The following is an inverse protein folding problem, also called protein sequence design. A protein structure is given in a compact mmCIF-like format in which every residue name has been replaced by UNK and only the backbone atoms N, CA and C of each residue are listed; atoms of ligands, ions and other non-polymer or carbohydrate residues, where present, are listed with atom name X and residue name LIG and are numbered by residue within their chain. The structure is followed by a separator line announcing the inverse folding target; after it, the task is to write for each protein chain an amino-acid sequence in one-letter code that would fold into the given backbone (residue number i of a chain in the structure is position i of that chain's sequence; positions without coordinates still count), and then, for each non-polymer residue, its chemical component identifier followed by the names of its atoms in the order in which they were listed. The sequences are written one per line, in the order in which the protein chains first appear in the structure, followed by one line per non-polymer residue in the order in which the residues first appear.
data_IF_185330297751
#
_entry.id   IF_185330297751
#
_cell.length_a   1.000
_cell.length_b   1.000
_cell.length_c   1.000
_cell.angle_alpha   90.00
_cell.angle_beta   90.00
_cell.angle_gamma   90.00
#
_symmetry.space_group_name_H-M   'P 1'
#
loop_
_entity.id
_entity.type
_entity.pdbx_description
1 polymer ?
#
# COMPACT_ATOMS: atom_id res chain seq x y z
N UNK A 1 -2.92 0.63 -28.37
CA UNK A 1 -2.86 1.51 -26.57
C UNK A 1 -1.58 2.14 -26.67
N UNK A 2 -2.06 4.08 -26.37
CA UNK A 2 -1.50 4.91 -26.02
C UNK A 2 -0.08 4.51 -24.84
N UNK A 3 1.20 4.73 -26.20
CA UNK A 3 2.14 5.37 -24.88
C UNK A 3 2.75 6.48 -25.37
N UNK A 4 3.63 6.67 -23.29
CA UNK A 4 4.31 7.85 -23.53
C UNK A 4 5.37 8.20 -23.61
N UNK A 5 5.93 9.03 -24.39
CA UNK A 5 7.33 9.75 -24.57
C UNK A 5 7.54 11.18 -23.98
N UNK A 6 8.95 11.51 -23.91
CA UNK A 6 9.21 12.69 -23.57
C UNK A 6 9.22 13.22 -22.14
N UNK A 7 8.94 12.09 -21.22
CA UNK A 7 8.69 12.12 -19.75
C UNK A 7 10.29 12.28 -18.93
N UNK A 8 11.37 11.79 -19.83
CA UNK A 8 12.63 12.20 -19.28
C UNK A 8 13.14 13.32 -19.00
N UNK A 9 12.75 14.77 -19.40
CA UNK A 9 13.51 15.41 -19.35
C UNK A 9 12.35 16.62 -18.49
N UNK A 10 11.35 16.34 -18.11
CA UNK A 10 10.46 16.57 -17.17
C UNK A 10 11.17 15.79 -15.73
N UNK A 11 11.55 14.99 -15.94
CA UNK A 11 12.01 13.95 -14.43
C UNK A 11 13.62 14.10 -13.96
N UNK A 12 14.49 14.66 -14.86
CA UNK A 12 15.45 15.22 -14.52
C UNK A 12 15.65 16.44 -15.37
N UNK A 13 14.94 17.11 -14.65
CA UNK A 13 15.13 18.62 -14.49
C UNK A 13 15.08 19.84 -12.96
N UNK A 14 15.93 20.39 -13.05
CA UNK A 14 16.35 21.19 -11.32
C UNK A 14 15.23 21.37 -10.44
N UNK A 15 14.14 21.88 -11.32
CA UNK A 15 12.91 22.51 -10.52
C UNK A 15 12.22 21.17 -9.93
N UNK A 16 12.37 19.98 -10.57
CA UNK A 16 11.42 18.67 -10.03
C UNK A 16 12.38 18.04 -8.89
N UNK A 17 13.58 17.72 -9.23
CA UNK A 17 14.56 17.28 -8.03
C UNK A 17 14.45 18.43 -6.68
N UNK A 18 14.15 19.86 -6.65
CA UNK A 18 14.09 20.21 -5.69
C UNK A 18 12.57 20.16 -4.95
N UNK A 19 11.49 19.89 -5.80
CA UNK A 19 10.26 19.14 -5.75
C UNK A 19 10.37 18.23 -5.21
N UNK A 20 11.03 16.84 -5.71
CA UNK A 20 11.56 15.34 -5.12
C UNK A 20 12.20 15.41 -3.83
N UNK A 21 12.81 16.31 -3.47
CA UNK A 21 13.88 17.01 -2.13
C UNK A 21 12.59 17.01 -0.90
N UNK A 22 11.59 18.52 -1.99
CA UNK A 22 10.45 18.76 -0.81
C UNK A 22 9.61 17.91 -0.13
N UNK A 23 9.25 16.55 -1.30
CA UNK A 23 8.42 15.81 -0.88
C UNK A 23 9.18 14.71 -0.26
N UNK A 24 9.90 14.29 -0.41
CA UNK A 24 11.01 13.08 0.23
C UNK A 24 11.33 13.58 1.52
N UNK A 25 11.38 14.94 1.97
CA UNK A 25 11.90 14.84 3.61
C UNK A 25 10.51 15.24 4.23
N UNK A 26 9.07 15.37 4.33
CA UNK A 26 8.35 15.61 4.37
C UNK A 26 8.19 14.79 5.76
N UNK A 27 7.71 15.69 7.36
CA UNK A 27 7.86 15.02 8.33
C UNK A 27 9.53 14.49 8.81
N UNK A 28 10.09 14.42 8.31
CA UNK A 28 11.72 14.18 8.61
C UNK A 28 12.88 14.79 8.29
N UNK A 29 12.47 15.89 8.48
CA UNK A 29 14.07 17.17 8.20
C UNK A 29 14.73 17.19 9.69
N UNK A 30 14.12 16.47 10.52
CA UNK A 30 14.94 16.41 11.86
C UNK A 30 15.98 15.69 11.62
N UNK A 31 16.45 14.46 10.44
CA UNK A 31 17.41 13.32 10.75
C UNK A 31 18.22 13.91 10.26
N UNK A 32 19.40 13.09 10.57
CA UNK A 32 21.10 13.52 10.28
C UNK A 32 21.05 13.34 9.03
N UNK A 33 21.18 12.70 8.25
CA UNK A 33 20.97 12.29 6.82
C UNK A 33 20.67 13.56 5.98
N UNK A 34 19.23 13.88 6.35
CA UNK A 34 19.10 15.27 5.68
C UNK A 34 19.72 16.82 6.19
N UNK A 35 20.09 16.45 6.93
CA UNK A 35 20.09 17.73 7.87
C UNK A 35 22.36 17.86 7.45
N UNK A 36 22.62 16.29 6.78
CA UNK A 36 24.18 16.82 6.52
C UNK A 36 24.00 17.23 4.63
N UNK A 37 22.97 16.43 4.11
CA UNK A 37 22.77 16.69 2.45
C UNK A 37 22.28 18.58 2.52
N UNK A 38 21.90 19.03 3.58
CA UNK A 38 21.16 20.41 3.38
C UNK A 38 22.72 21.60 3.35
N UNK A 39 23.64 20.82 4.32
CA UNK A 39 24.98 21.74 4.04
C UNK A 39 25.33 21.89 2.48
N UNK A 40 25.18 21.16 1.46
CA UNK A 40 25.58 21.84 0.41
C UNK A 40 24.55 21.09 -0.75
N UNK A 41 23.31 21.32 -0.41
CA UNK A 41 21.92 20.80 -1.22
C UNK A 41 22.17 21.26 -2.75
N UNK A 42 22.27 22.73 -2.92
CA UNK A 42 22.34 22.84 -4.07
C UNK A 42 23.51 22.31 -4.99
N UNK A 43 24.56 22.46 -4.58
CA UNK A 43 25.65 21.55 -5.04
C UNK A 43 25.58 20.21 -5.72
N UNK A 44 24.99 19.50 -4.57
CA UNK A 44 24.16 17.98 -4.64
C UNK A 44 23.60 17.92 -5.53
N UNK A 45 22.38 18.42 -5.76
CA UNK A 45 21.27 18.53 -6.49
C UNK A 45 21.82 18.68 -7.93
N UNK A 46 22.63 19.72 -8.18
CA UNK A 46 23.64 19.71 -9.37
C UNK A 46 24.09 18.58 -10.04
N UNK A 47 24.95 18.40 -9.12
CA UNK A 47 25.59 17.05 -9.35
C UNK A 47 24.99 15.92 -9.82
N UNK A 48 23.47 15.27 -8.83
CA UNK A 48 22.85 14.72 -9.11
C UNK A 48 22.09 14.69 -10.58
N UNK A 49 22.00 16.38 -10.88
CA UNK A 49 21.22 16.60 -12.38
C UNK A 49 22.03 16.09 -13.84
N UNK A 50 23.73 16.60 -13.44
CA UNK A 50 24.59 15.74 -14.12
C UNK A 50 24.62 14.00 -14.33
N UNK A 51 24.95 13.97 -13.44
CA UNK A 51 24.32 12.08 -13.59
C UNK A 51 23.77 11.63 -13.65
N UNK A 52 22.24 11.90 -14.00
CA UNK A 52 20.97 11.47 -14.49
C UNK A 52 21.17 11.72 -15.94
N UNK A 53 21.55 12.90 -16.34
CA UNK A 53 21.61 13.78 -17.76
C UNK A 53 22.63 12.55 -18.77
N UNK A 54 24.11 12.28 -18.23
CA UNK A 54 25.07 11.48 -18.39
C UNK A 54 24.53 10.05 -18.28
N UNK A 55 23.37 9.48 -17.85
CA UNK A 55 23.18 8.10 -17.34
C UNK A 55 24.03 7.49 -16.47
N UNK A 56 25.21 8.21 -15.78
CA UNK A 56 25.85 7.77 -14.93
C UNK A 56 25.67 7.53 -13.46
N UNK A 57 24.17 7.73 -13.05
CA UNK A 57 23.08 7.52 -11.60
C UNK A 57 23.40 5.71 -11.58
N UNK A 58 23.64 5.52 -10.19
CA UNK A 58 23.87 4.07 -9.80
C UNK A 58 23.35 3.75 -8.80
N UNK A 59 21.91 3.15 -8.20
CA UNK A 59 21.55 2.90 -7.44
C UNK A 59 22.18 2.62 -6.02
N UNK A 60 22.46 3.44 -5.13
CA UNK A 60 23.17 3.49 -3.84
C UNK A 60 23.30 1.75 -3.33
N UNK A 61 24.19 1.27 -2.33
CA UNK A 61 24.01 0.41 -1.76
C UNK A 61 23.07 0.50 -0.49
N UNK A 62 22.09 -0.93 -0.36
CA UNK A 62 20.81 -1.23 1.00
C UNK A 62 21.44 -1.29 1.88
N UNK A 63 20.82 -0.78 2.50
CA UNK A 63 21.11 -0.65 4.40
C UNK A 63 19.36 -1.82 5.00
N UNK A 64 20.18 -3.50 4.89
CA UNK A 64 19.13 -3.94 4.96
C UNK A 64 19.00 -4.17 6.43
N UNK A 65 17.83 -4.09 7.22
CA UNK A 65 17.01 -4.39 8.82
C UNK A 65 15.87 -5.47 8.73
N UNK A 66 15.64 -6.10 9.85
CA UNK A 66 14.50 -6.64 10.31
C UNK A 66 13.65 -5.95 10.77
N UNK A 67 12.50 -5.47 10.39
CA UNK A 67 11.47 -5.26 11.89
C UNK A 67 10.49 -6.65 11.98
N UNK A 68 10.28 -6.65 12.96
CA UNK A 68 9.62 -8.05 13.84
C UNK A 68 8.03 -7.78 13.99
N UNK A 69 8.10 -6.53 13.94
CA UNK A 69 6.18 -6.61 14.35
C UNK A 69 5.60 -5.45 13.22
N UNK A 70 4.30 -6.05 13.17
CA UNK A 70 3.22 -7.01 13.67
C UNK A 70 3.84 -8.62 12.94
N UNK A 71 4.82 -8.47 11.85
CA UNK A 71 5.32 -9.97 11.63
C UNK A 71 6.96 -9.50 10.84
N UNK A 72 7.32 -10.35 11.09
CA UNK A 72 9.06 -10.45 10.56
C UNK A 72 9.12 -10.08 8.74
N UNK A 73 9.88 -9.12 8.58
CA UNK A 73 9.78 -8.67 7.73
C UNK A 73 11.71 -8.14 7.42
N UNK A 74 11.87 -8.33 6.39
CA UNK A 74 13.34 -7.60 5.92
C UNK A 74 13.23 -6.44 5.10
N UNK A 75 13.51 -5.38 5.70
CA UNK A 75 13.51 -4.10 5.27
C UNK A 75 14.58 -3.51 4.62
N UNK A 76 14.71 -3.08 3.30
CA UNK A 76 15.78 -2.35 2.63
C UNK A 76 15.91 -1.13 2.52
N UNK A 77 16.51 -0.10 3.34
CA UNK A 77 16.34 1.04 3.16
C UNK A 77 17.63 1.73 2.11
N UNK A 78 17.33 2.51 1.15
CA UNK A 78 18.58 3.54 0.68
C UNK A 78 18.46 4.74 1.40
N UNK A 79 19.84 5.79 1.99
CA UNK A 79 20.26 6.47 1.46
C UNK A 79 19.46 7.32 1.02
N UNK A 80 19.13 9.11 2.07
CA UNK A 80 18.15 9.72 1.27
C UNK A 80 18.98 10.74 -0.07
N UNK A 81 19.81 10.98 0.09
CA UNK A 81 20.89 11.32 -1.27
C UNK A 81 21.77 10.42 -1.76
N UNK A 82 21.61 9.83 -3.41
CA UNK A 82 20.68 10.45 -4.02
C UNK A 82 19.53 9.76 -4.16
N UNK A 83 18.86 8.46 -3.61
CA UNK A 83 17.97 7.54 -4.50
C UNK A 83 16.76 7.80 -3.93
N UNK A 84 16.65 8.34 -2.56
CA UNK A 84 15.43 9.16 -2.13
C UNK A 84 14.50 10.29 -2.93
N UNK A 85 15.63 11.11 -3.56
CA UNK A 85 15.49 12.09 -4.07
C UNK A 85 15.07 11.85 -5.80
N UNK A 86 16.29 10.96 -6.44
CA UNK A 86 15.04 10.28 -8.13
C UNK A 86 14.16 9.76 -7.87
N UNK A 87 13.53 8.93 -6.66
CA UNK A 87 12.75 7.81 -6.91
C UNK A 87 11.29 8.97 -6.76
N UNK A 88 11.85 10.31 -5.84
CA UNK A 88 10.23 11.18 -5.84
C UNK A 88 10.28 11.81 -6.75
N UNK A 89 11.37 12.24 -8.08
CA UNK A 89 11.76 12.81 -9.05
C UNK A 89 11.22 12.27 -10.28
N UNK A 90 11.17 10.64 -9.87
CA UNK A 90 10.34 9.95 -11.13
C UNK A 90 8.94 9.65 -10.44
N UNK A 91 8.91 9.56 -9.55
CA UNK A 91 7.06 9.64 -9.07
C UNK A 91 6.27 10.66 -9.54
N UNK A 92 6.79 12.29 -8.92
CA UNK A 92 6.45 13.35 -9.21
C UNK A 92 5.59 13.40 -11.10
N UNK A 93 6.56 12.57 -11.67
CA UNK A 93 5.63 12.12 -13.24
C UNK A 93 4.95 11.33 -13.32
N UNK A 94 5.21 9.78 -12.74
CA UNK A 94 5.13 9.13 -13.36
C UNK A 94 3.51 8.10 -12.62
N UNK A 95 4.04 8.92 -11.34
CA UNK A 95 2.39 8.75 -10.21
C UNK A 95 1.04 9.16 -10.81
N UNK A 96 0.56 10.01 -11.69
CA UNK A 96 -0.50 9.96 -12.24
C UNK A 96 -0.72 8.76 -14.09
N UNK A 97 0.44 8.85 -14.61
CA UNK A 97 0.02 7.92 -15.45
C UNK A 97 -0.15 6.57 -14.88
N UNK A 98 0.84 5.94 -13.88
CA UNK A 98 0.29 4.75 -13.48
C UNK A 98 -1.06 4.81 -12.66
N UNK A 99 -1.25 5.72 -11.95
CA UNK A 99 -2.77 5.64 -11.49
C UNK A 99 -3.81 5.89 -12.28
N UNK A 100 -3.81 6.17 -13.73
CA UNK A 100 -4.65 5.67 -14.50
C UNK A 100 -4.90 4.80 -15.50
N UNK A 101 -4.04 3.61 -15.22
CA UNK A 101 -3.96 2.57 -15.33
C UNK A 101 -4.43 1.45 -14.41
N UNK A 102 -4.45 1.70 -13.49
CA UNK A 102 -5.43 0.99 -12.55
C UNK A 102 -6.54 0.77 -12.43
N UNK A 103 -7.24 -0.48 -11.92
CA UNK A 103 -8.61 -0.40 -11.69
C UNK A 103 -8.93 0.54 -10.61
N UNK A 104 -10.44 1.06 -10.36
CA UNK A 104 -10.89 1.56 -9.28
C UNK A 104 -10.45 0.69 -8.10
N UNK A 105 -10.58 -0.90 -8.21
CA UNK A 105 -10.38 -1.59 -7.29
C UNK A 105 -9.01 -2.17 -6.47
N UNK A 106 -8.06 -1.12 -7.29
CA UNK A 106 -6.32 -1.78 -6.78
C UNK A 106 -6.47 -0.62 -5.37
N UNK A 107 -5.86 -0.99 -4.22
CA UNK A 107 -5.45 -0.10 -3.51
C UNK A 107 -3.93 -0.21 -2.61
N UNK A 108 -3.33 0.60 -1.75
CA UNK A 108 -2.58 0.89 -1.55
C UNK A 108 -1.43 1.55 -1.92
N UNK A 109 -1.45 2.33 -1.35
CA UNK A 109 0.11 3.36 -1.79
C UNK A 109 -0.28 4.79 -2.78
N UNK A 110 -1.59 4.20 -3.15
CA UNK A 110 -2.41 5.10 -4.06
C UNK A 110 -3.08 6.19 -3.26
N UNK A 111 -2.93 7.83 -3.51
CA UNK A 111 -4.03 8.83 -3.11
C UNK A 111 -5.16 8.82 -3.04
N UNK A 112 -6.02 8.80 -1.86
CA UNK A 112 -7.29 8.22 -1.73
C UNK A 112 -8.13 7.04 -1.84
N UNK A 113 -6.70 5.84 -2.17
CA UNK A 113 -7.30 4.61 -2.08
C UNK A 113 -6.34 3.82 -1.01
N UNK A 114 -6.46 4.32 0.29
CA UNK A 114 -5.95 3.73 1.48
C UNK A 114 -6.73 2.70 2.03
N UNK A 115 -6.59 2.20 3.30
CA UNK A 115 -7.55 1.33 3.98
C UNK A 115 -8.51 1.55 3.57
N UNK A 116 -8.62 2.79 4.20
CA UNK A 116 -10.79 2.65 4.75
C UNK A 116 -11.46 3.36 3.30
N UNK A 117 -10.44 3.58 2.25
CA UNK A 117 -11.37 3.35 0.79
C UNK A 117 -11.77 1.88 0.56
N UNK A 118 -10.54 1.19 0.55
CA UNK A 118 -10.60 -0.82 0.43
C UNK A 118 -12.17 -1.23 1.60
N UNK A 119 -11.58 -0.98 2.63
CA UNK A 119 -13.25 -1.22 3.66
C UNK A 119 -14.58 -0.59 3.13
N UNK A 120 -14.36 0.53 2.60
CA UNK A 120 -15.68 1.42 2.37
C UNK A 120 -16.42 0.49 1.37
N UNK A 121 -15.51 0.21 -0.05
CA UNK A 121 -15.80 -0.55 -0.89
C UNK A 121 -16.19 -1.76 -0.59
N UNK A 122 -15.83 -2.62 0.06
CA UNK A 122 -16.51 -4.18 0.50
C UNK A 122 -17.31 -3.84 1.15
N UNK A 123 -17.43 -2.76 1.81
CA UNK A 123 -18.96 -2.62 2.73
C UNK A 123 -20.08 -2.42 1.86
N UNK A 124 -19.85 -1.31 1.02
CA UNK A 124 -20.53 -0.92 -0.07
C UNK A 124 -21.24 -2.40 -0.86
N UNK A 125 -19.78 -3.33 -1.21
CA UNK A 125 -20.50 -4.73 -1.88
C UNK A 125 -21.37 -5.48 -1.57
N UNK A 126 -20.94 -5.68 -0.06
CA UNK A 126 -21.49 -6.72 0.94
C UNK A 126 -23.05 -6.17 1.41
N UNK A 127 -23.67 -4.97 1.01
CA UNK A 127 -25.15 -4.95 0.51
C UNK A 127 -26.07 -5.45 -0.15
N UNK A 128 -24.88 -5.54 -1.22
CA UNK A 128 -25.84 -6.80 -2.41
C UNK A 128 -25.34 -8.33 -1.62
N UNK A 129 -26.30 -8.43 -0.50
CA UNK A 129 -26.33 -9.95 0.22
C UNK A 129 -26.30 -11.08 -0.63
N UNK A 130 -27.37 -11.62 -1.87
CA UNK A 130 -27.81 -12.38 -2.64
C UNK A 130 -26.28 -12.68 -3.24
N UNK A 131 -25.66 -11.82 -3.83
CA UNK A 131 -24.04 -11.96 -4.63
C UNK A 131 -23.15 -12.08 -3.99
N UNK A 132 -23.32 -11.78 -2.67
CA UNK A 132 -21.47 -11.70 -1.75
C UNK A 132 -21.83 -13.06 -0.89
N UNK A 133 -22.69 -13.85 -0.84
CA UNK A 133 -22.93 -15.50 -0.13
C UNK A 133 -21.45 -15.57 0.44
N UNK A 134 -20.67 -16.06 -0.30
CA UNK A 134 -19.40 -16.80 -0.25
C UNK A 134 -17.84 -15.54 -0.89
N UNK A 135 -17.23 -15.61 -0.07
CA UNK A 135 -15.64 -14.79 -0.24
C UNK A 135 -14.73 -15.78 -0.80
N UNK A 136 -13.89 -15.63 -1.41
CA UNK A 136 -12.73 -16.01 -1.91
C UNK A 136 -11.61 -15.29 -1.60
N UNK A 137 -10.90 -15.83 -0.47
CA UNK A 137 -9.33 -14.98 -0.04
C UNK A 137 -8.54 -15.43 -0.19
N UNK A 138 -7.23 -15.04 -1.07
CA UNK A 138 -5.89 -14.70 -1.36
C UNK A 138 -5.01 -13.97 -0.94
N UNK A 139 -3.87 -14.90 -1.03
CA UNK A 139 -2.87 -13.41 -0.98
C UNK A 139 -1.93 -14.56 -1.54
N UNK A 140 -0.56 -13.26 -2.24
CA UNK A 140 0.48 -14.28 -2.84
C UNK A 140 1.70 -14.78 -2.38
N UNK A 141 2.50 -15.90 -2.23
CA UNK A 141 3.55 -15.84 -1.53
C UNK A 141 4.41 -15.10 -1.77
N UNK A 142 5.35 -14.73 -1.22
CA UNK A 142 6.57 -13.72 -1.26
C UNK A 142 6.53 -12.73 -2.19
N UNK A 143 5.20 -11.70 -2.02
CA UNK A 143 5.19 -11.22 -3.59
C UNK A 143 6.31 -10.21 -3.81
N UNK A 144 6.78 -9.23 -3.31
CA UNK A 144 7.38 -8.67 -3.33
C UNK A 144 8.99 -8.94 -3.43
N UNK A 145 9.66 -10.04 -2.80
CA UNK A 145 11.01 -11.12 -3.18
C UNK A 145 10.13 -11.40 -4.68
N UNK A 146 9.30 -11.78 -5.14
CA UNK A 146 8.77 -12.99 -6.53
C UNK A 146 8.52 -12.14 -7.63
N UNK A 147 9.03 -11.12 -7.43
CA UNK A 147 8.69 -9.94 -8.77
C UNK A 147 9.45 -10.47 -9.82
N UNK A 148 9.67 -10.96 -10.91
CA UNK A 148 10.72 -11.15 -12.03
C UNK A 148 10.80 -9.80 -12.24
N UNK A 149 12.03 -9.60 -12.76
CA UNK A 149 11.90 -7.98 -13.02
C UNK A 149 12.06 -8.05 -15.20
N UNK A 150 12.30 -9.12 -15.50
CA UNK A 150 12.21 -9.23 -17.32
C UNK A 150 10.59 -8.68 -17.46
N UNK A 151 9.65 -9.23 -16.69
CA UNK A 151 7.80 -9.67 -16.73
C UNK A 151 7.75 -8.17 -16.17
N UNK A 152 8.37 -7.37 -14.89
CA UNK A 152 8.06 -5.71 -14.89
C UNK A 152 8.59 -5.34 -15.88
N UNK A 153 9.66 -4.96 -16.24
CA UNK A 153 10.27 -4.38 -17.60
C UNK A 153 9.42 -4.56 -18.23
N UNK A 154 8.94 -5.31 -19.09
CA UNK A 154 7.88 -5.73 -20.07
C UNK A 154 6.39 -5.59 -20.13
N UNK A 155 5.69 -5.51 -18.80
CA UNK A 155 4.57 -4.27 -17.89
C UNK A 155 5.10 -2.82 -17.92
N UNK A 156 6.15 -2.20 -17.75
CA UNK A 156 6.14 -0.89 -17.72
C UNK A 156 6.68 -0.51 -19.55
N UNK A 157 7.13 -0.87 -19.91
CA UNK A 157 7.43 -0.95 -21.46
C UNK A 157 6.14 -0.47 -22.57
N UNK A 158 4.85 -1.28 -21.77
CA UNK A 158 3.64 -1.64 -22.77
C UNK A 158 3.07 -0.18 -22.37
N UNK A 159 3.31 0.58 -21.54
CA UNK A 159 2.73 2.21 -21.44
C UNK A 159 3.78 3.39 -21.61
N UNK A 160 5.42 2.67 -21.42
CA UNK A 160 6.65 3.88 -21.48
C UNK A 160 6.81 3.11 -22.85
N UNK A 161 7.64 4.33 -23.85
CA UNK A 161 8.36 4.37 -24.76
C UNK A 161 9.70 5.19 -24.39
N UNK A 162 9.99 5.85 -23.86
CA UNK A 162 10.73 6.93 -23.86
C UNK A 162 12.22 6.00 -23.24
N UNK A 163 12.99 5.93 -23.92
CA UNK A 163 14.44 5.48 -23.81
C UNK A 163 15.24 5.75 -22.60
N UNK A 164 15.54 6.56 -22.48
CA UNK A 164 15.92 7.14 -21.54
C UNK A 164 15.69 7.16 -19.85
N UNK A 165 13.78 7.19 -19.95
CA UNK A 165 13.93 6.83 -18.61
C UNK A 165 13.31 5.33 -18.20
N UNK A 166 13.45 4.42 -19.47
CA UNK A 166 13.49 2.95 -19.24
C UNK A 166 15.02 2.52 -19.12
N UNK A 167 15.98 3.43 -19.21
CA UNK A 167 17.19 2.66 -18.77
C UNK A 167 17.44 3.41 -17.41
N UNK A 168 16.55 4.51 -16.86
CA UNK A 168 16.96 4.66 -15.48
C UNK A 168 15.79 3.69 -14.63
N UNK A 169 14.84 3.62 -15.21
CA UNK A 169 13.65 2.67 -14.15
C UNK A 169 14.56 0.88 -14.13
N UNK A 170 15.16 0.35 -15.09
CA UNK A 170 15.96 -0.30 -15.49
C UNK A 170 17.13 -0.85 -14.30
N UNK A 171 17.57 0.53 -14.36
CA UNK A 171 19.07 0.75 -13.38
C UNK A 171 18.26 0.33 -11.95
N UNK A 172 17.44 1.22 -11.70
CA UNK A 172 16.50 0.99 -10.67
C UNK A 172 15.95 -0.57 -9.92
N UNK A 173 14.80 -1.00 -10.86
CA UNK A 173 14.77 -2.38 -10.69
C UNK A 173 15.90 -3.39 -10.90
N UNK A 174 16.77 -3.00 -11.49
CA UNK A 174 17.88 -4.19 -11.35
C UNK A 174 18.93 -4.24 -9.95
N UNK A 175 18.96 -2.91 -9.30
CA UNK A 175 19.38 -2.69 -7.73
C UNK A 175 19.45 -3.86 -6.37
N UNK A 176 18.41 -4.69 -6.89
CA UNK A 176 18.31 -5.55 -6.02
C UNK A 176 17.55 -6.75 -6.57
N UNK A 177 17.50 -7.62 -5.69
CA UNK A 177 16.88 -9.08 -6.10
C UNK A 177 14.86 -8.57 -5.83
N UNK A 178 14.34 -9.06 -6.58
CA UNK A 178 12.78 -8.70 -6.76
C UNK A 178 12.59 -7.28 -6.49
N UNK A 179 11.30 -6.73 -5.98
CA UNK A 179 11.08 -5.26 -5.39
C UNK A 179 11.60 -5.06 -3.55
N UNK A 180 12.84 -4.47 -3.38
CA UNK A 180 12.72 -4.49 -2.27
C UNK A 180 11.70 -3.41 -1.51
N UNK A 181 11.32 -4.29 -0.17
CA UNK A 181 10.34 -3.56 0.57
C UNK A 181 10.72 -1.83 1.14
N UNK A 182 10.83 -0.96 1.52
CA UNK A 182 10.85 -0.18 1.81
C UNK A 182 11.27 1.28 1.16
N UNK A 183 11.20 0.96 -0.40
CA UNK A 183 11.81 2.01 -1.67
C UNK A 183 10.42 2.62 -1.61
N UNK A 184 10.13 4.02 -2.41
CA UNK A 184 8.46 4.59 -2.51
C UNK A 184 8.59 4.01 -4.27
N UNK A 185 9.15 3.25 -5.05
CA UNK A 185 9.01 2.61 -6.38
C UNK A 185 8.62 1.75 -6.18
N UNK A 186 8.87 0.95 -5.05
CA UNK A 186 8.55 -0.38 -4.94
C UNK A 186 7.29 -0.67 -4.91
N UNK A 187 6.27 -0.32 -4.40
CA UNK A 187 4.94 0.10 -3.91
C UNK A 187 3.92 -0.03 -5.29
N UNK A 188 4.67 0.72 -5.79
CA UNK A 188 3.95 0.88 -7.71
C UNK A 188 4.49 -0.07 -8.66
N UNK A 189 5.99 -0.46 -8.50
CA UNK A 189 6.06 -1.04 -9.31
C UNK A 189 5.62 -2.57 -8.82
N UNK A 190 5.03 -3.17 -7.75
CA UNK A 190 4.31 -3.80 -7.19
C UNK A 190 2.77 -3.95 -7.57
N UNK A 191 2.34 -3.28 -7.59
CA UNK A 191 0.58 -2.62 -8.10
C UNK A 191 0.94 -2.68 -9.81
N UNK A 192 1.69 -2.55 -10.37
CA UNK A 192 1.97 -2.44 -11.91
C UNK A 192 2.41 -3.64 -11.77
N UNK A 193 2.98 -4.86 -11.55
CA UNK A 193 2.67 -5.71 -11.63
C UNK A 193 1.55 -6.75 -11.84
N UNK A 194 0.62 -6.74 -11.01
CA UNK A 194 -0.31 -7.22 -11.31
C UNK A 194 -1.52 -6.05 -12.23
N UNK A 195 -0.81 -5.11 -12.66
CA UNK A 195 -2.57 -4.29 -13.41
C UNK A 195 -3.42 -5.36 -14.32
N UNK A 196 -2.30 -5.53 -15.25
CA UNK A 196 -3.05 -7.00 -16.29
C UNK A 196 -3.63 -8.22 -15.59
N UNK A 197 -3.35 -8.47 -14.86
CA UNK A 197 -3.98 -9.40 -14.16
C UNK A 197 -5.88 -8.46 -13.43
N UNK A 198 -5.44 -7.64 -12.75
CA UNK A 198 -6.58 -7.20 -12.31
C UNK A 198 -7.62 -6.83 -13.65
N UNK A 199 -7.26 -6.06 -14.58
CA UNK A 199 -8.10 -5.70 -15.71
C UNK A 199 -8.65 -6.86 -16.40
N UNK A 200 -8.21 -8.06 -16.65
CA UNK A 200 -8.09 -9.64 -16.77
C UNK A 200 -9.79 -10.27 -16.00
N UNK A 201 -9.61 -9.92 -14.75
CA UNK A 201 -10.54 -10.35 -13.98
C UNK A 201 -11.66 -9.71 -13.82
N UNK A 202 -11.60 -7.88 -13.72
CA UNK A 202 -12.74 -7.14 -14.63
C UNK A 202 -13.16 -6.91 -15.57
N UNK A 203 -12.50 -7.41 -16.79
CA UNK A 203 -12.63 -7.39 -17.89
C UNK A 203 -13.23 -8.44 -18.74
N UNK A 204 -11.89 -9.25 -18.83
CA UNK A 204 -12.35 -10.34 -19.90
C UNK A 204 -13.64 -11.58 -18.45
N UNK A 205 -13.13 -11.70 -17.32
CA UNK A 205 -13.65 -12.61 -16.11
C UNK A 205 -15.45 -12.42 -15.69
N UNK A 206 -15.24 -10.74 -15.80
CA UNK A 206 -15.93 -9.73 -15.59
C UNK A 206 -16.74 -10.02 -14.09
N UNK A 207 -15.62 -10.52 -13.48
CA UNK A 207 -15.43 -10.31 -11.82
C UNK A 207 -16.30 -9.23 -11.11
N UNK A 208 -17.25 -8.81 -10.67
CA UNK A 208 -18.16 -7.84 -10.26
C UNK A 208 -17.41 -7.39 -8.63
N UNK A 209 -17.38 -8.35 -8.12
CA UNK A 209 -16.53 -7.88 -6.54
C UNK A 209 -15.24 -8.47 -6.46
N UNK A 210 -14.44 -7.32 -7.01
CA UNK A 210 -12.78 -7.96 -6.47
C UNK A 210 -12.55 -6.73 -6.02
N UNK A 211 -11.74 -7.10 -5.22
CA UNK A 211 -11.08 -5.86 -4.57
C UNK A 211 -9.60 -6.26 -3.86
N UNK A 212 -8.14 -5.64 -4.22
CA UNK A 212 -7.21 -5.64 -4.12
C UNK A 212 -5.98 -4.46 -3.42
N UNK A 213 -5.51 -5.16 -2.24
CA UNK A 213 -4.51 -4.67 -1.40
C UNK A 213 -3.09 -5.26 -1.41
N UNK A 214 -2.39 -4.80 -2.53
CA UNK A 214 -0.90 -5.02 -2.84
C UNK A 214 -1.39 -6.49 -2.87
N UNK A 215 -0.70 -7.47 -1.70
CA UNK A 215 -0.65 -8.74 -2.32
C UNK A 215 -2.22 -9.63 -2.07
N UNK A 216 -2.91 -8.63 -1.22
CA UNK A 216 -3.96 -9.12 -0.40
C UNK A 216 -5.18 -8.87 -1.03
N UNK A 217 -5.98 -10.00 -1.57
CA UNK A 217 -7.22 -9.91 -2.26
C UNK A 217 -8.74 -10.76 -1.64
N UNK A 218 -9.56 -9.97 -2.13
CA UNK A 218 -10.58 -10.81 -2.21
C UNK A 218 -11.67 -10.48 -3.13
N UNK A 219 -12.43 -12.02 -3.46
CA UNK A 219 -13.54 -11.75 -4.22
C UNK A 219 -14.63 -12.12 -3.57
N UNK A 220 -16.29 -11.47 -3.97
CA UNK A 220 -17.47 -11.81 -3.49
C UNK A 220 -18.10 -12.62 -4.78
N UNK A 221 -18.58 -13.34 -4.60
CA UNK A 221 -19.69 -14.32 -5.53
C UNK A 221 -20.97 -14.88 -4.58
N UNK A 222 -21.74 -15.15 -5.33
CA UNK A 222 -23.47 -16.19 -4.87
C UNK A 222 -23.00 -17.56 -4.78
N UNK A 223 -22.05 -17.98 -5.70
CA UNK A 223 -21.78 -19.63 -6.19
C UNK A 223 -20.17 -19.68 -5.53
N UNK A 224 -19.91 -20.83 -4.98
CA UNK A 224 -18.69 -21.05 -4.22
C UNK A 224 -18.52 -21.85 -5.58
N UNK A 225 -18.78 -22.69 -6.62
CA UNK A 225 -18.19 -23.15 -7.59
C UNK A 225 -17.30 -22.91 -8.17
N UNK A 226 -18.27 -21.20 -9.11
CA UNK A 226 -17.59 -20.69 -10.20
C UNK A 226 -16.49 -20.26 -9.07
N UNK A 227 -16.26 -19.62 -7.60
CA UNK A 227 -14.92 -19.20 -6.96
C UNK A 227 -13.91 -19.92 -7.30
N UNK A 228 -14.06 -21.61 -7.26
CA UNK A 228 -12.94 -22.69 -7.44
C UNK A 228 -12.77 -22.62 -8.94
N UNK A 229 -13.45 -22.64 -9.89
CA UNK A 229 -13.32 -22.88 -11.24
C UNK A 229 -12.29 -21.66 -11.80
N UNK A 230 -12.44 -19.97 -11.02
CA UNK A 230 -12.04 -19.14 -11.01
C UNK A 230 -10.40 -18.95 -9.99
N UNK A 231 -10.34 -20.13 -9.52
CA UNK A 231 -9.14 -19.62 -8.98
C UNK A 231 -8.22 -20.44 -9.52
N UNK A 232 -8.73 -21.31 -9.91
CA UNK A 232 -7.83 -22.39 -11.18
C UNK A 232 -7.35 -21.85 -12.31
N UNK A 233 -8.04 -20.72 -12.91
CA UNK A 233 -7.78 -20.03 -14.07
C UNK A 233 -7.31 -18.80 -13.66
N UNK A 234 -7.35 -18.17 -12.24
CA UNK A 234 -5.88 -17.23 -11.34
C UNK A 234 -4.76 -17.69 -11.61
N UNK A 235 -4.24 -19.19 -11.03
CA UNK A 235 -3.25 -19.98 -10.21
C UNK A 235 -2.57 -19.49 -11.95
N UNK A 236 -3.29 -20.37 -13.53
CA UNK A 236 -2.91 -20.37 -14.72
C UNK A 236 -2.49 -19.15 -15.14
N UNK A 237 -3.24 -18.19 -14.93
CA UNK A 237 -2.44 -16.41 -15.00
C UNK A 237 -1.29 -16.29 -14.31
N UNK A 238 -1.33 -16.12 -12.88
CA UNK A 238 -0.14 -15.99 -11.89
C UNK A 238 0.88 -16.79 -12.29
N UNK A 239 1.46 -17.93 -13.03
CA UNK A 239 2.31 -18.60 -13.70
C UNK A 239 2.72 -17.73 -14.53
N UNK A 240 1.99 -17.27 -15.34
CA UNK A 240 2.48 -16.40 -16.71
C UNK A 240 3.16 -15.45 -15.73
N UNK A 241 3.17 -15.00 -14.90
CA UNK A 241 3.47 -13.83 -13.88
C UNK A 241 4.76 -14.28 -13.29
N UNK A 242 5.10 -15.89 -13.19
CA UNK A 242 5.96 -16.35 -11.92
C UNK A 242 5.35 -15.88 -10.72
N UNK A 243 4.82 -15.84 -10.32
CA UNK A 243 3.41 -16.08 -9.13
C UNK A 243 2.81 -16.62 -8.65
N UNK A 244 3.27 -17.52 -7.77
CA UNK A 244 2.24 -18.10 -6.90
C UNK A 244 1.14 -17.70 -5.98
N UNK A 245 0.03 -18.08 -5.83
CA UNK A 245 -0.90 -17.75 -4.45
C UNK A 245 0.11 -18.61 -3.38
N UNK A 246 -0.64 -18.46 -2.18
CA UNK A 246 -0.01 -19.00 -0.41
C UNK A 246 -1.26 -20.08 -0.61
N UNK A 247 -0.86 -21.41 -0.40
CA UNK A 247 -1.48 -22.36 0.03
C UNK A 247 -2.57 -22.25 0.84
N UNK A 248 -2.73 -21.57 1.79
CA UNK A 248 -3.90 -21.31 2.89
C UNK A 248 -5.01 -20.52 2.14
N UNK A 249 -5.17 -20.10 1.13
CA UNK A 249 -6.30 -19.73 0.51
C UNK A 249 -7.72 -19.85 1.06
N UNK A 250 -8.53 -19.09 1.13
CA UNK A 250 -10.35 -19.76 1.79
C UNK A 250 -11.02 -18.97 0.48
N UNK A 251 -11.85 -20.76 0.76
CA UNK A 251 -13.26 -20.43 0.10
C UNK A 251 -14.24 -20.00 1.51
N UNK A 252 -15.12 -19.48 1.66
CA UNK A 252 -15.82 -19.32 2.86
C UNK A 252 -17.41 -18.48 2.46
N UNK A 253 -18.82 -19.11 3.55
CA UNK A 253 -19.87 -18.09 3.66
C UNK A 253 -19.20 -16.95 4.79
N UNK A 254 -19.53 -15.80 3.89
CA UNK A 254 -19.13 -14.22 4.54
C UNK A 254 -19.96 -14.41 6.46
N UNK A 255 -21.29 -14.85 6.48
CA UNK A 255 -21.82 -14.93 7.78
C UNK A 255 -21.40 -16.18 8.44
N UNK A 256 -20.20 -17.32 8.19
CA UNK A 256 -19.83 -17.80 9.23
C UNK A 256 -18.73 -17.22 9.72
N UNK A 257 -17.65 -16.74 8.74
CA UNK A 257 -16.23 -16.43 9.47
C UNK A 257 -15.67 -14.72 9.54
N UNK A 258 -16.79 -14.08 8.35
CA UNK A 258 -16.30 -12.75 8.15
C UNK A 258 -15.23 -12.49 7.64
N UNK A 259 -14.91 -11.68 6.47
CA UNK A 259 -14.43 -11.06 6.08
C UNK A 259 -12.95 -10.42 6.27
N UNK A 260 -11.78 -11.44 6.45
CA UNK A 260 -10.52 -10.83 7.25
C UNK A 260 -9.36 -9.64 6.27
N UNK A 261 -10.02 -8.55 6.02
CA UNK A 261 -9.19 -7.51 5.10
C UNK A 261 -8.78 -6.10 5.57
N UNK A 262 -7.88 -5.60 5.23
CA UNK A 262 -7.17 -4.41 5.65
C UNK A 262 -7.59 -4.07 7.12
N UNK A 263 -6.93 -4.74 7.86
CA UNK A 263 -7.26 -4.85 9.35
C UNK A 263 -8.31 -4.87 10.12
N UNK A 264 -9.65 -5.07 9.33
CA UNK A 264 -10.99 -5.29 9.46
C UNK A 264 -11.31 -6.87 9.17
N UNK A 265 -12.17 -7.09 10.42
CA UNK A 265 -13.21 -8.29 9.83
C UNK A 265 -14.84 -7.66 9.60
N UNK A 266 -14.81 -8.17 8.45
CA UNK A 266 -16.27 -7.36 7.74
C UNK A 266 -17.55 -8.25 7.34
N UNK A 267 -18.90 -8.16 8.16
CA UNK A 267 -19.49 -9.21 7.71
C UNK A 267 -20.80 -8.21 6.83
N UNK A 268 -21.78 -8.67 6.20
CA UNK A 268 -23.17 -7.82 5.71
C UNK A 268 -23.43 -6.90 7.15
N UNK A 269 -23.66 -7.26 8.44
CA UNK A 269 -24.25 -6.13 9.08
C UNK A 269 -23.23 -5.71 10.28
N UNK A 270 -22.24 -6.18 10.08
CA UNK A 270 -21.33 -5.16 11.10
C UNK A 270 -19.87 -5.14 10.24
N UNK A 271 -19.32 -4.79 11.40
CA UNK A 271 -17.52 -4.57 10.58
C UNK A 271 -16.69 -4.68 12.62
N UNK A 272 -15.56 -5.22 12.69
CA UNK A 272 -14.90 -4.92 13.71
C UNK A 272 -13.66 -4.73 13.04
N UNK A 273 -12.85 -4.10 14.23
CA UNK A 273 -10.95 -4.29 14.23
C UNK A 273 -10.84 -5.45 14.59
N UNK A 274 -9.59 -6.25 13.51
CA UNK A 274 -8.79 -7.86 13.88
C UNK A 274 -8.39 -7.87 15.10
N UNK A 275 -8.48 -9.00 15.94
CA UNK A 275 -8.36 -9.46 17.18
C UNK A 275 -6.67 -8.72 17.93
N UNK A 276 -5.50 -8.66 16.56
CA UNK A 276 -4.13 -8.17 17.02
C UNK A 276 -4.29 -6.99 17.05
N UNK A 277 -4.99 -6.22 16.25
CA UNK A 277 -5.39 -4.37 16.58
C UNK A 277 -6.12 -4.16 17.77
N UNK A 278 -7.41 -4.83 17.83
CA UNK A 278 -8.00 -4.64 19.05
C UNK A 278 -7.07 -5.24 20.47
N UNK A 279 -6.40 -6.38 20.37
CA UNK A 279 -5.57 -6.69 21.71
C UNK A 279 -4.12 -5.21 21.96
N UNK A 280 -3.79 -5.04 20.58
CA UNK A 280 -2.81 -3.76 20.72
C UNK A 280 -3.53 -2.34 21.21
N UNK A 281 -4.40 -2.42 20.74
CA UNK A 281 -5.39 -1.21 21.31
C UNK A 281 -5.44 -1.38 22.36
N UNK A 282 -5.99 -2.15 23.36
CA UNK A 282 -6.60 -2.90 24.69
C UNK A 282 -5.36 -2.64 25.77
N UNK A 283 -3.75 -3.07 25.08
CA UNK A 283 -2.81 -3.39 25.88
C UNK A 283 -1.92 -1.84 26.22
N UNK A 284 -2.21 -1.19 25.10
CA UNK A 284 -1.51 0.42 24.99
C UNK A 284 -2.36 1.27 25.94
N UNK A 285 -3.85 1.28 26.09
CA UNK A 285 -4.84 1.70 26.61
C UNK A 285 -4.50 1.37 28.44
N UNK A 286 -3.98 -0.25 28.30
CA UNK A 286 -4.03 -0.56 30.05
C UNK A 286 -2.71 0.02 30.31
N UNK A 287 -1.59 0.36 29.75
CA UNK A 287 -0.02 0.41 29.82
C UNK A 287 -0.62 1.89 30.40
N UNK A 288 -1.28 2.57 29.78
CA UNK A 288 -1.59 4.70 29.66
C UNK A 288 -2.17 4.30 31.11
N UNK A 289 -3.38 3.67 31.34
CA UNK A 289 -4.17 4.06 32.39
C UNK A 289 -3.16 3.77 33.65
N UNK A 290 -2.29 3.28 33.91
CA UNK A 290 -1.19 2.65 34.88
C UNK A 290 -0.59 3.93 34.77
N UNK A 291 -0.48 4.77 34.07
CA UNK A 291 0.85 6.36 34.75
C UNK A 291 -0.17 7.05 35.13
N UNK A 292 0.41 7.30 36.52
CA UNK A 292 -0.32 8.40 37.59
C UNK A 292 -0.42 9.81 36.96
N UNK A 293 0.55 10.53 36.35
CA UNK A 293 0.31 11.72 35.79
C UNK A 293 0.16 12.13 34.27
N UNK A 294 -0.58 11.02 33.69
CA UNK A 294 -0.53 11.58 32.34
C UNK A 294 -2.00 12.37 32.13
N UNK A 295 -1.84 13.34 31.53
CA UNK A 295 -3.40 14.20 31.33
C UNK A 295 -3.94 13.35 29.92
N UNK A 296 -5.01 14.03 29.96
CA UNK A 296 -6.24 14.06 29.31
C UNK A 296 -5.64 13.84 27.33
N UNK A 297 -5.11 15.21 27.38
CA UNK A 297 -4.03 15.84 26.07
C UNK A 297 -3.11 14.36 25.45
N UNK A 298 -2.40 13.83 26.65
CA UNK A 298 -1.11 12.95 26.38
C UNK A 298 -1.79 12.03 26.26
N UNK A 299 -2.82 11.32 26.71
CA UNK A 299 -3.57 10.15 26.77
C UNK A 299 -4.42 10.30 25.29
N UNK A 300 -5.19 11.07 24.80
CA UNK A 300 -5.62 11.26 23.50
C UNK A 300 -4.90 11.16 22.28
N UNK A 301 -3.02 12.18 22.44
CA UNK A 301 -2.57 12.10 21.41
C UNK A 301 -1.55 10.83 21.56
N UNK A 302 -1.38 9.87 22.51
CA UNK A 302 -1.04 8.50 22.15
C UNK A 302 -2.20 7.36 22.11
N UNK A 303 -3.38 7.40 21.99
CA UNK A 303 -4.75 7.11 21.36
C UNK A 303 -5.16 6.92 20.49
N UNK A 304 -4.47 8.55 19.60
CA UNK A 304 -5.53 8.85 18.76
C UNK A 304 -5.71 8.18 17.40
N UNK A 305 -4.27 7.49 16.89
CA UNK A 305 -4.31 6.09 16.09
C UNK A 305 -5.32 4.83 15.72
N UNK A 306 -5.04 4.51 17.45
CA UNK A 306 -6.29 3.68 17.54
C UNK A 306 -7.75 3.91 17.61
N UNK A 307 -7.91 5.02 18.44
CA UNK A 307 -9.33 5.11 18.13
C UNK A 307 -9.59 5.65 16.40
N UNK A 308 -8.45 5.96 14.65
CA UNK A 308 -9.01 6.31 14.32
C UNK A 308 -9.39 4.70 13.59
N UNK A 309 -8.80 3.96 13.95
CA UNK A 309 -9.58 2.49 13.62
C UNK A 309 -11.18 2.37 13.96
N UNK A 310 -11.25 2.63 15.32
CA UNK A 310 -12.54 2.33 15.63
C UNK A 310 -13.80 3.59 14.66
N UNK A 311 -13.35 4.42 14.46
CA UNK A 311 -14.47 5.26 13.50
C UNK A 311 -14.85 4.81 11.89
N UNK A 312 -14.35 3.83 11.63
CA UNK A 312 -14.60 3.00 10.34
C UNK A 312 -15.24 1.44 10.66
N UNK A 313 -15.86 1.23 11.71
CA UNK A 313 -16.39 -0.15 12.08
C UNK A 313 -17.05 -0.16 13.23
N UNK A 314 -17.99 -1.22 13.53
CA UNK A 314 -18.83 -1.16 14.99
C UNK A 314 -18.17 -1.15 16.12
N UNK A 315 -17.14 -0.03 16.70
CA UNK A 315 -16.27 -0.44 17.70
C UNK A 315 -16.37 0.42 18.85
N UNK A 316 -17.79 0.56 19.11
CA UNK A 316 -18.31 1.78 20.14
C UNK A 316 -18.12 1.21 21.60
N UNK A 317 -18.51 0.01 21.37
CA UNK A 317 -18.69 -0.58 22.99
C UNK A 317 -16.50 -0.52 23.31
N UNK A 318 -15.99 -0.96 22.12
CA UNK A 318 -15.10 -1.22 22.18
C UNK A 318 -13.97 0.44 22.93
N UNK A 319 -14.66 1.19 22.29
CA UNK A 319 -14.24 2.39 22.57
C UNK A 319 -14.29 2.70 23.79
N UNK A 320 -15.84 2.57 24.34
CA UNK A 320 -16.02 2.92 25.23
C UNK A 320 -14.84 2.53 26.61
N UNK A 321 -14.66 0.89 26.70
CA UNK A 321 -13.84 0.40 27.14
C UNK A 321 -12.18 0.27 27.40
N UNK A 322 -11.99 1.49 26.32
CA UNK A 322 -10.33 1.83 26.32
C UNK A 322 -10.42 3.12 26.44
N UNK A 323 -11.43 4.20 26.26
CA UNK A 323 -11.25 5.01 27.18
C UNK A 323 -11.15 5.62 28.84
N UNK A 324 -10.34 6.24 29.45
CA UNK A 324 -10.41 5.49 30.84
C UNK A 324 -11.43 7.73 31.01
N UNK A 325 -11.17 8.49 30.52
CA UNK A 325 -11.72 10.01 30.29
C UNK A 325 -13.08 10.10 29.63
N UNK A 326 -14.00 10.07 30.77
CA UNK A 326 -15.14 11.21 29.98
C UNK A 326 -15.64 11.55 28.45
N UNK A 327 -14.52 12.63 28.65
CA UNK A 327 -14.64 13.63 27.88
C UNK A 327 -14.01 13.00 26.55
N UNK A 328 -13.46 12.38 26.26
CA UNK A 328 -12.97 11.40 25.79
C UNK A 328 -14.31 10.70 24.80
N UNK A 329 -15.15 10.21 25.33
CA UNK A 329 -16.37 9.87 24.86
C UNK A 329 -17.25 10.38 24.23
N UNK A 330 -17.27 11.60 24.80
CA UNK A 330 -17.73 12.43 23.84
C UNK A 330 -17.25 12.81 22.44
N UNK A 331 -16.19 13.15 22.47
CA UNK A 331 -15.10 13.09 21.39
C UNK A 331 -15.81 12.01 20.07
N UNK A 332 -15.49 10.68 21.11
CA UNK A 332 -15.75 9.64 20.06
C UNK A 332 -17.50 9.55 19.57
N UNK A 333 -18.24 10.31 20.26
CA UNK A 333 -19.56 9.99 19.85
C UNK A 333 -19.80 11.19 18.91
N UNK A 334 -19.22 12.01 18.77
CA UNK A 334 -18.99 13.27 17.51
C UNK A 334 -18.68 11.99 15.87
N UNK A 335 -17.91 11.67 16.47
CA UNK A 335 -17.40 9.88 15.43
C UNK A 335 -18.46 9.18 14.74
N UNK A 336 -19.24 8.84 15.99
CA UNK A 336 -20.36 7.78 15.24
C UNK A 336 -21.54 8.45 14.68
N UNK A 337 -22.01 9.96 14.85
CA UNK A 337 -22.89 10.49 14.30
C UNK A 337 -22.57 10.88 13.06
N UNK A 338 -21.52 11.14 12.40
CA UNK A 338 -21.33 10.90 10.79
C UNK A 338 -21.02 9.84 10.59
N UNK A 339 -22.22 9.12 10.04
CA UNK A 339 -22.81 8.17 9.08
C UNK A 339 -21.98 8.28 7.84
N UNK A 340 -21.30 7.23 6.99
CA UNK A 340 -20.66 7.79 5.57
C UNK A 340 -21.63 8.34 4.78
#
# INVERSE_FOLDING_TARGET
MKRYNNLFDKIVSLDNLYLADKKARRNKSSRKDIKEFDLNKEELLKKLLQNLINGTYKTSEYNAFIIREPKERLIFRLPYYPDRIVHHAVMNIMEPIWVSIFIKDTYSCIKHRGIHEALHNVKEALKDVDNTTYCLKLDIRKFYPSIDHEVLKSIIRKKIKDLKLLLLLDEIIDSAEGVPIGNYLSLFFANLYLTYFDHWLKEDKLVKYYFRYADDIVILHKDKEYLRELFEEMKLYLDTLKLTFKDNYLIFKVEDRGISFVGYVIRHDYTLVRKNIKRSMCRKAARLGRKKNITVEDYKQEMCSHIGWLKHCNGINLLKKILRYKELLVYARRFSKRKP
#
